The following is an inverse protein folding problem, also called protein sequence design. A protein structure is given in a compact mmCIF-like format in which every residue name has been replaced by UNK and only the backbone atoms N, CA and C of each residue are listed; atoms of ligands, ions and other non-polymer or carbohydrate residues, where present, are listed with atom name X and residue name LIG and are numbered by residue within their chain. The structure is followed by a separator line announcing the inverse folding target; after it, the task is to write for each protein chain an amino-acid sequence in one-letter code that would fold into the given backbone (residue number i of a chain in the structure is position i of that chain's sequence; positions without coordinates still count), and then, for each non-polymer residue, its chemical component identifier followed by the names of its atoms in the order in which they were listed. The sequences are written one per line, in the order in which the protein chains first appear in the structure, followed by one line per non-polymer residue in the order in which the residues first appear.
data_IF_163677711493
#
_entry.id   IF_163677711493
#
_cell.length_a   1.000
_cell.length_b   1.000
_cell.length_c   1.000
_cell.angle_alpha   90.00
_cell.angle_beta   90.00
_cell.angle_gamma   90.00
#
_symmetry.space_group_name_H-M   'P 1'
#
loop_
_entity.id
_entity.type
_entity.pdbx_description
1 polymer ?
#
# COMPACT_ATOMS: atom_id res chain seq x y z
N UNK A 1 7.38 -33.61 -15.22
CA UNK A 1 7.53 -33.09 -14.23
C UNK A 1 8.46 -31.91 -13.78
N UNK A 2 8.64 -31.24 -13.72
CA UNK A 2 9.33 -29.61 -13.66
C UNK A 2 9.73 -29.64 -12.16
N UNK A 3 11.21 -29.44 -12.21
CA UNK A 3 11.73 -29.46 -11.20
C UNK A 3 11.57 -27.89 -10.87
N UNK A 4 11.01 -27.36 -9.37
CA UNK A 4 11.33 -26.17 -9.59
C UNK A 4 12.79 -25.61 -8.41
N UNK A 5 12.97 -24.97 -9.31
CA UNK A 5 14.38 -23.99 -9.32
C UNK A 5 14.13 -23.35 -7.60
N UNK A 6 14.79 -24.04 -6.87
CA UNK A 6 14.85 -23.30 -5.48
C UNK A 6 15.94 -21.89 -5.52
N UNK A 7 15.00 -20.72 -5.95
CA UNK A 7 15.99 -19.37 -5.94
C UNK A 7 16.74 -19.52 -4.27
N UNK A 8 18.10 -19.54 -4.13
CA UNK A 8 18.54 -19.01 -2.84
C UNK A 8 18.22 -17.96 -2.05
N UNK A 9 17.68 -18.03 -1.55
CA UNK A 9 17.34 -16.94 -0.88
C UNK A 9 18.18 -16.31 0.17
N UNK A 10 18.97 -15.42 0.66
CA UNK A 10 20.11 -14.98 0.81
C UNK A 10 20.15 -15.14 1.99
N UNK A 11 21.43 -15.14 2.90
CA UNK A 11 21.83 -16.23 4.20
C UNK A 11 21.46 -15.16 5.12
N UNK A 12 21.59 -15.32 6.42
CA UNK A 12 21.40 -15.03 7.30
C UNK A 12 22.16 -14.00 7.84
N UNK A 13 23.80 -13.81 7.68
CA UNK A 13 24.29 -12.90 7.59
C UNK A 13 24.27 -12.21 6.90
N UNK A 14 24.39 -10.78 7.64
CA UNK A 14 23.54 -9.26 7.11
C UNK A 14 24.47 -8.51 6.22
N UNK A 15 23.62 -8.09 5.65
CA UNK A 15 23.99 -7.02 4.37
C UNK A 15 25.45 -6.48 4.77
N UNK A 16 26.25 -6.25 3.98
CA UNK A 16 27.73 -5.87 4.14
C UNK A 16 27.86 -4.70 4.19
N UNK A 17 26.18 -4.10 3.39
CA UNK A 17 25.82 -2.61 3.02
C UNK A 17 25.23 -1.75 4.28
N UNK A 18 24.90 -2.52 5.35
CA UNK A 18 24.20 -2.28 6.53
C UNK A 18 25.18 -1.10 7.59
N UNK A 19 26.34 -2.07 7.44
CA UNK A 19 27.68 -1.38 8.69
C UNK A 19 27.67 0.35 8.30
N UNK A 20 27.06 1.05 8.45
CA UNK A 20 27.57 2.76 8.29
C UNK A 20 27.52 3.11 9.96
N UNK A 21 28.59 3.84 10.42
CA UNK A 21 28.68 3.78 12.08
C UNK A 21 27.43 4.24 12.54
N UNK A 22 26.80 5.28 11.57
CA UNK A 22 25.51 5.95 12.17
C UNK A 22 24.58 6.01 12.33
N UNK A 23 24.07 4.10 12.13
CA UNK A 23 22.68 3.78 11.98
C UNK A 23 22.08 3.47 13.27
N UNK A 24 20.92 3.99 13.05
CA UNK A 24 19.51 4.44 14.17
C UNK A 24 19.78 3.08 14.62
N UNK A 25 19.58 3.04 15.83
CA UNK A 25 19.37 1.72 16.93
C UNK A 25 18.08 1.63 17.39
N UNK A 26 17.68 0.26 17.39
CA UNK A 26 16.24 -0.17 18.41
C UNK A 26 16.33 0.10 19.77
N UNK A 27 15.42 -0.30 20.48
CA UNK A 27 15.04 0.13 21.92
C UNK A 27 16.30 -0.72 23.17
N UNK A 28 17.00 -2.10 22.16
CA UNK A 28 17.91 -3.08 22.85
C UNK A 28 19.16 -2.18 22.20
N UNK A 29 19.50 -0.74 21.80
CA UNK A 29 20.74 -0.22 21.13
C UNK A 29 21.30 -1.40 20.03
N UNK A 30 20.86 -2.39 19.54
CA UNK A 30 21.24 -2.73 18.32
C UNK A 30 20.86 -2.33 16.79
N UNK A 31 21.99 -1.98 16.01
CA UNK A 31 21.53 -1.05 14.35
C UNK A 31 20.45 -1.97 13.65
N UNK A 32 19.90 -0.81 13.81
CA UNK A 32 18.49 -1.43 12.26
C UNK A 32 18.91 -2.01 11.20
N UNK A 33 18.84 -3.64 11.17
CA UNK A 33 19.05 -3.95 9.67
C UNK A 33 18.13 -3.49 9.10
N UNK A 34 18.85 -3.97 7.64
CA UNK A 34 18.13 -4.02 6.27
C UNK A 34 16.25 -4.31 6.42
N UNK A 35 16.45 -5.54 6.39
CA UNK A 35 15.05 -5.99 6.95
C UNK A 35 14.02 -5.52 8.19
N UNK A 36 14.70 -4.72 9.15
CA UNK A 36 13.80 -3.90 10.05
C UNK A 36 13.88 -2.61 9.32
N UNK A 37 14.85 -2.13 8.33
CA UNK A 37 14.86 -0.59 8.14
C UNK A 37 13.65 -0.56 6.83
N UNK A 38 13.12 -2.17 6.13
CA UNK A 38 11.96 -2.43 5.50
C UNK A 38 10.30 -1.90 6.19
N UNK A 39 10.39 -2.10 7.43
CA UNK A 39 9.32 -1.92 8.45
C UNK A 39 9.14 -0.28 8.48
N UNK A 40 9.91 0.45 8.36
CA UNK A 40 9.89 1.99 8.47
C UNK A 40 9.26 2.28 6.98
N UNK A 41 7.87 2.89 7.16
CA UNK A 41 7.45 3.39 5.94
C UNK A 41 7.83 5.20 5.55
N UNK A 42 8.12 5.58 4.01
CA UNK A 42 8.23 6.67 4.51
C UNK A 42 7.18 7.32 4.58
N UNK A 43 7.55 8.60 4.92
CA UNK A 43 5.85 9.88 4.73
C UNK A 43 5.26 9.90 3.27
N UNK A 44 5.52 9.67 2.07
CA UNK A 44 4.94 9.28 1.31
C UNK A 44 4.21 8.07 0.62
N UNK A 45 4.65 7.09 1.97
CA UNK A 45 4.21 5.45 1.69
C UNK A 45 3.07 5.82 2.66
N UNK A 46 3.08 6.67 3.78
CA UNK A 46 2.42 6.54 5.10
C UNK A 46 1.02 7.26 3.79
N UNK A 47 1.13 8.72 3.33
CA UNK A 47 0.58 9.49 2.59
C UNK A 47 -0.78 8.51 1.99
N UNK A 48 0.27 7.71 0.85
CA UNK A 48 -0.89 6.74 0.00
C UNK A 48 -1.57 5.45 0.43
N UNK A 49 -1.11 5.39 1.60
CA UNK A 49 -1.27 4.14 2.50
C UNK A 49 -2.88 4.62 3.33
N UNK A 50 -3.07 6.31 3.66
CA UNK A 50 -4.14 6.86 4.43
C UNK A 50 -5.37 7.28 3.30
N UNK A 51 -4.45 7.09 2.46
CA UNK A 51 -5.72 8.12 0.59
C UNK A 51 -6.23 6.71 0.57
N UNK A 52 -5.39 5.45 0.47
CA UNK A 52 -5.69 4.11 0.08
C UNK A 52 -7.03 3.34 1.36
N UNK A 53 -7.13 4.20 2.54
CA UNK A 53 -7.94 3.76 3.10
C UNK A 53 -9.53 4.50 3.44
N UNK A 54 -8.90 6.17 3.23
CA UNK A 54 -10.13 6.90 3.07
C UNK A 54 -10.95 6.58 1.78
N UNK A 55 -10.54 6.25 0.51
CA UNK A 55 -10.96 5.85 -0.86
C UNK A 55 -11.73 4.28 -0.07
N UNK A 56 -11.35 3.12 0.02
CA UNK A 56 -11.93 2.51 0.68
C UNK A 56 -13.08 2.20 1.63
N UNK A 57 -12.79 3.13 2.55
CA UNK A 57 -14.29 3.70 3.46
C UNK A 57 -15.49 4.74 2.68
N UNK A 58 -15.03 5.57 1.63
CA UNK A 58 -15.31 5.89 0.75
C UNK A 58 -16.55 4.85 -0.16
N UNK A 59 -15.80 4.21 -0.36
CA UNK A 59 -16.26 3.04 -1.07
C UNK A 59 -17.46 2.59 -0.34
N UNK A 60 -16.93 1.96 0.37
CA UNK A 60 -18.24 1.10 1.48
C UNK A 60 -19.10 2.52 0.84
N UNK A 61 -18.90 3.34 1.63
CA UNK A 61 -20.26 4.42 2.31
C UNK A 61 -21.46 4.37 0.73
N UNK A 62 -20.28 4.53 -0.35
CA UNK A 62 -21.10 4.77 -2.02
C UNK A 62 -21.93 3.68 -1.99
N UNK A 63 -21.26 2.39 -1.83
CA UNK A 63 -22.17 0.86 -1.99
C UNK A 63 -23.16 0.58 -1.30
N UNK A 64 -23.34 0.95 0.19
CA UNK A 64 -24.26 1.02 1.00
C UNK A 64 -25.63 2.17 0.45
N UNK A 65 -25.01 2.98 -0.24
CA UNK A 65 -26.29 4.18 -0.62
C UNK A 65 -26.71 3.60 -1.93
N UNK A 66 -25.55 2.84 -3.18
CA UNK A 66 -26.58 2.13 -3.85
C UNK A 66 -27.53 1.30 -3.36
N UNK A 67 -27.08 0.44 -2.71
CA UNK A 67 -27.91 -0.74 -2.10
C UNK A 67 -29.20 -0.14 -1.75
N UNK A 68 -28.90 1.26 -0.83
CA UNK A 68 -30.67 1.45 0.12
C UNK A 68 -31.29 1.99 -1.25
N UNK A 69 -30.68 2.75 -2.06
CA UNK A 69 -31.59 3.18 -3.12
C UNK A 69 -32.53 1.86 -3.83
N UNK A 70 -31.80 1.26 -4.01
CA UNK A 70 -31.88 -0.08 -4.95
C UNK A 70 -32.80 -0.88 -4.24
N UNK A 71 -32.91 -0.65 -3.10
CA UNK A 71 -34.14 -1.37 -2.07
C UNK A 71 -34.92 -0.08 -2.05
N UNK A 72 -35.19 0.64 -1.51
CA UNK A 72 -35.96 1.66 -1.38
C UNK A 72 -36.21 2.85 -1.89
N UNK A 73 -35.72 3.28 -3.14
CA UNK A 73 -36.07 4.24 -3.96
C UNK A 73 -35.73 4.04 -5.41
N UNK A 74 -36.39 2.83 -5.45
CA UNK A 74 -36.03 2.77 -7.28
C UNK A 74 -36.19 3.10 -8.21
N UNK A 75 -37.11 4.46 -7.97
CA UNK A 75 -37.39 4.77 -8.94
C UNK A 75 -36.32 6.64 -9.02
N UNK A 76 -35.49 6.79 -8.11
CA UNK A 76 -34.81 7.62 -7.87
C UNK A 76 -33.50 6.94 -8.97
N UNK A 77 -33.55 6.87 -10.36
CA UNK A 77 -32.30 6.50 -11.48
C UNK A 77 -31.06 7.83 -11.26
N UNK A 78 -31.67 9.01 -11.39
CA UNK A 78 -30.77 9.86 -11.20
C UNK A 78 -29.57 9.54 -9.79
N UNK A 79 -30.01 9.12 -8.76
CA UNK A 79 -29.04 9.46 -7.36
C UNK A 79 -28.39 8.13 -7.63
N UNK A 80 -29.36 6.94 -8.07
CA UNK A 80 -28.56 5.50 -8.59
C UNK A 80 -27.38 5.83 -9.55
N UNK A 81 -27.35 6.01 -10.60
CA UNK A 81 -26.43 6.64 -11.52
C UNK A 81 -25.60 7.21 -11.29
N UNK A 82 -25.51 8.92 -10.44
CA UNK A 82 -24.69 9.44 -9.32
C UNK A 82 -23.77 8.20 -8.70
N UNK A 83 -24.17 7.64 -7.92
CA UNK A 83 -23.76 6.57 -6.37
C UNK A 83 -22.48 6.00 -7.66
N UNK A 84 -23.04 5.28 -8.45
CA UNK A 84 -22.33 4.35 -9.28
C UNK A 84 -21.21 4.62 -10.06
N UNK A 85 -21.61 6.20 -11.15
CA UNK A 85 -20.19 6.85 -11.11
C UNK A 85 -19.21 7.36 -10.30
N UNK A 86 -19.95 7.83 -8.92
CA UNK A 86 -18.69 7.90 -8.25
C UNK A 86 -17.68 6.80 -7.46
N UNK A 87 -18.69 5.66 -7.54
CA UNK A 87 -18.30 3.85 -7.03
C UNK A 87 -16.92 3.68 -8.36
N UNK A 88 -17.10 4.22 -9.68
CA UNK A 88 -16.30 4.00 -10.67
C UNK A 88 -15.20 4.69 -10.33
N UNK A 89 -15.45 6.09 -9.99
CA UNK A 89 -14.12 7.18 -10.24
C UNK A 89 -13.29 6.67 -8.66
N UNK A 90 -13.84 6.05 -7.78
CA UNK A 90 -13.54 5.62 -6.45
C UNK A 90 -12.28 4.22 -6.86
N UNK A 91 -12.71 3.45 -7.52
CA UNK A 91 -12.26 2.25 -8.15
C UNK A 91 -10.64 2.77 -8.81
N UNK A 92 -10.78 3.63 -9.82
CA UNK A 92 -9.71 4.47 -10.74
C UNK A 92 -8.90 4.74 -9.58
N UNK A 93 -9.21 5.50 -8.82
CA UNK A 93 -8.88 6.32 -7.62
C UNK A 93 -7.75 5.36 -7.10
N UNK A 94 -8.61 4.46 -6.70
CA UNK A 94 -7.91 3.42 -5.53
C UNK A 94 -6.66 2.60 -6.51
N UNK A 95 -6.61 2.08 -7.65
CA UNK A 95 -5.65 1.76 -8.86
C UNK A 95 -4.42 2.50 -9.13
N UNK A 96 -4.56 4.26 -9.18
CA UNK A 96 -4.18 4.74 -9.30
C UNK A 96 -2.86 4.81 -7.75
N UNK A 97 -3.41 4.98 -6.40
CA UNK A 97 -3.08 4.73 -5.25
C UNK A 97 -2.22 3.25 -5.25
N UNK A 98 -2.60 2.47 -6.07
CA UNK A 98 -2.17 1.07 -5.32
C UNK A 98 -0.21 1.29 -6.37
N UNK A 99 -0.65 2.26 -7.78
CA UNK A 99 0.83 2.08 -8.63
C UNK A 99 1.67 3.00 -7.94
N UNK A 100 0.87 4.16 -6.81
CA UNK A 100 1.72 4.82 -6.38
C UNK A 100 2.54 4.38 -4.92
N UNK A 101 1.97 3.32 -4.34
CA UNK A 101 2.10 2.49 -3.44
C UNK A 101 3.54 2.15 -3.60
N UNK A 102 3.89 1.30 -4.74
CA UNK A 102 4.45 0.63 -5.60
C UNK A 102 5.74 1.18 -5.86
N UNK A 103 5.37 2.46 -6.00
CA UNK A 103 6.46 3.90 -6.68
C UNK A 103 7.22 4.00 -5.28
N UNK A 104 6.33 4.06 -4.33
CA UNK A 104 6.50 4.35 -2.70
C UNK A 104 8.19 3.67 -2.36
N UNK A 105 7.03 2.53 -1.98
CA UNK A 105 7.98 1.31 -1.74
C UNK A 105 9.51 1.08 -2.69
N UNK A 106 9.39 1.17 -3.30
CA UNK A 106 10.50 1.44 -4.64
C UNK A 106 11.83 2.54 -4.33
N UNK A 107 10.84 3.71 -4.10
CA UNK A 107 11.79 4.40 -3.51
C UNK A 107 12.88 4.55 -2.26
N UNK A 108 12.13 3.74 -1.48
CA UNK A 108 12.36 3.39 0.25
C UNK A 108 13.67 2.27 -0.41
N UNK A 109 13.33 1.18 -1.54
CA UNK A 109 14.20 0.25 -1.76
C UNK A 109 15.74 1.02 -2.00
N UNK A 110 15.50 2.22 -3.17
CA UNK A 110 16.99 2.68 -3.22
C UNK A 110 17.30 3.70 -2.23
N UNK A 111 16.47 4.67 -1.67
CA UNK A 111 16.77 4.98 -0.52
C UNK A 111 17.92 3.58 0.28
N UNK A 112 17.40 2.31 0.53
CA UNK A 112 18.35 1.67 1.47
C UNK A 112 19.28 1.32 0.61
N UNK A 113 20.17 1.30 -0.33
CA UNK A 113 20.76 1.18 -1.31
C UNK A 113 20.13 -0.08 -2.07
N UNK A 114 19.39 -0.55 -2.20
CA UNK A 114 18.33 -1.53 -2.59
C UNK A 114 18.48 -1.47 -4.26
N UNK A 115 18.92 -1.54 -5.31
CA UNK A 115 18.76 -1.70 -7.00
C UNK A 115 18.18 -2.87 -7.44
#
# INVERSE_FOLDING_TARGET
MELGSIIPMASEKGCDCCETGDAERDKNGEPFGCAQRKMIFTRREEEVLRRIREAREEAKSVKAKIDYIAEHESSNMEAWKKANKKLEELRRLRWELEKERIEAAHERMVLLGHA
#
